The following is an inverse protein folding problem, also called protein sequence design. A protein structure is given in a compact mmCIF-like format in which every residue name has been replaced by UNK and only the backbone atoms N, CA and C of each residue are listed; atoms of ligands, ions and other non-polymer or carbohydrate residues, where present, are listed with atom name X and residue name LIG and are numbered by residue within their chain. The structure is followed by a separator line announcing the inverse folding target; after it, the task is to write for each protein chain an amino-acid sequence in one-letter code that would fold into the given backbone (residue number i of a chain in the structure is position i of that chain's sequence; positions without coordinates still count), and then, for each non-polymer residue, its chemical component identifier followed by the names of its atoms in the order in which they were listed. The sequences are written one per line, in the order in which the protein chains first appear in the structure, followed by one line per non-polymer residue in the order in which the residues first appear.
data_IF_174141839451
#
_entry.id   IF_174141839451
#
_cell.length_a   1.000
_cell.length_b   1.000
_cell.length_c   1.000
_cell.angle_alpha   90.00
_cell.angle_beta   90.00
_cell.angle_gamma   90.00
#
_symmetry.space_group_name_H-M   'P 1'
#
loop_
_entity.id
_entity.type
_entity.pdbx_description
1 polymer ?
#
# COMPACT_ATOMS: atom_id res chain seq x y z
N UNK A 1 -81.36 -87.60 -32.08
CA UNK A 1 -81.85 -86.01 -31.13
C UNK A 1 -81.15 -85.93 -29.97
N UNK A 2 -80.99 -87.00 -29.17
CA UNK A 2 -80.27 -86.58 -27.94
C UNK A 2 -79.19 -85.71 -27.60
N UNK A 3 -77.92 -85.63 -28.83
CA UNK A 3 -76.73 -85.24 -28.31
C UNK A 3 -76.44 -83.91 -28.44
N UNK A 4 -77.58 -83.38 -29.29
CA UNK A 4 -77.69 -81.84 -29.55
C UNK A 4 -78.45 -81.44 -28.52
N UNK A 5 -79.27 -81.68 -27.54
CA UNK A 5 -79.55 -81.19 -27.03
C UNK A 5 -78.93 -81.01 -25.36
N UNK A 6 -77.94 -82.11 -25.07
CA UNK A 6 -77.33 -81.77 -24.44
C UNK A 6 -75.86 -80.69 -24.96
N UNK A 7 -75.57 -80.58 -25.52
CA UNK A 7 -74.69 -79.93 -26.67
C UNK A 7 -75.14 -77.80 -25.63
N UNK A 8 -76.22 -77.89 -26.46
CA UNK A 8 -76.76 -76.92 -26.04
C UNK A 8 -77.06 -76.17 -25.00
N UNK A 9 -77.69 -77.27 -23.45
CA UNK A 9 -77.99 -76.94 -22.35
C UNK A 9 -76.35 -76.89 -21.58
N UNK A 10 -75.28 -77.54 -21.98
CA UNK A 10 -73.73 -76.92 -21.22
C UNK A 10 -73.73 -75.59 -21.99
N UNK A 11 -73.90 -74.81 -22.95
CA UNK A 11 -73.48 -73.82 -23.76
C UNK A 11 -74.28 -72.24 -23.09
N UNK A 12 -75.42 -73.03 -22.59
CA UNK A 12 -76.24 -71.97 -21.81
C UNK A 12 -76.00 -72.04 -20.17
N UNK A 13 -75.62 -72.70 -19.64
CA UNK A 13 -75.00 -72.92 -18.75
C UNK A 13 -73.57 -72.02 -18.05
N UNK A 14 -73.21 -72.09 -19.24
CA UNK A 14 -71.53 -71.21 -19.00
C UNK A 14 -71.73 -69.82 -19.36
N UNK A 15 -72.91 -69.28 -20.31
CA UNK A 15 -73.10 -68.08 -20.39
C UNK A 15 -74.29 -67.49 -19.49
N UNK A 16 -74.64 -68.19 -18.67
CA UNK A 16 -75.71 -68.01 -17.63
C UNK A 16 -74.77 -67.76 -16.33
N UNK A 17 -73.31 -68.09 -16.26
CA UNK A 17 -72.07 -67.74 -15.44
C UNK A 17 -71.49 -67.20 -15.49
N UNK A 18 -71.38 -66.40 -16.66
CA UNK A 18 -70.43 -65.17 -17.24
C UNK A 18 -71.70 -64.12 -16.96
N UNK A 19 -72.58 -64.10 -17.07
CA UNK A 19 -73.50 -63.14 -16.90
C UNK A 19 -73.78 -62.79 -15.83
N UNK A 20 -73.65 -63.85 -14.74
CA UNK A 20 -73.44 -63.67 -13.09
C UNK A 20 -72.54 -63.08 -12.70
N UNK A 21 -71.14 -63.12 -12.96
CA UNK A 21 -70.13 -62.22 -12.76
C UNK A 21 -70.27 -61.20 -13.30
N UNK A 22 -70.48 -60.76 -14.01
CA UNK A 22 -70.55 -59.23 -15.01
C UNK A 22 -71.11 -58.39 -13.97
N UNK A 23 -72.50 -58.83 -12.81
CA UNK A 23 -73.47 -58.21 -12.90
C UNK A 23 -72.99 -57.67 -11.00
N UNK A 24 -72.11 -58.15 -10.13
CA UNK A 24 -72.22 -58.04 -8.82
C UNK A 24 -70.57 -56.53 -9.30
N UNK A 25 -71.30 -55.67 -10.15
CA UNK A 25 -70.84 -53.96 -10.21
C UNK A 25 -71.11 -54.07 -8.86
N UNK A 26 -70.81 -54.38 -7.59
CA UNK A 26 -70.90 -53.51 -6.78
C UNK A 26 -70.79 -51.66 -6.94
N UNK A 27 -72.47 -50.86 -7.25
CA UNK A 27 -71.83 -49.35 -7.70
C UNK A 27 -71.76 -49.60 -5.75
N UNK A 28 -70.38 -49.54 -5.23
CA UNK A 28 -70.02 -48.52 -4.46
C UNK A 28 -70.14 -47.09 -5.08
N UNK A 29 -71.46 -46.19 -4.91
CA UNK A 29 -70.96 -44.72 -4.94
C UNK A 29 -70.05 -44.27 -4.20
N UNK A 30 -68.26 -44.35 -5.02
CA UNK A 30 -67.67 -43.75 -4.87
C UNK A 30 -68.15 -42.62 -5.43
N UNK A 31 -68.51 -41.74 -4.52
CA UNK A 31 -68.56 -40.26 -4.51
C UNK A 31 -67.71 -40.08 -3.65
N UNK A 32 -66.56 -40.00 -4.66
CA UNK A 32 -65.23 -38.96 -4.28
C UNK A 32 -66.34 -37.92 -4.07
N UNK A 33 -66.38 -37.77 -2.91
CA UNK A 33 -66.70 -36.36 -2.07
C UNK A 33 -65.46 -35.91 -2.28
N UNK A 34 -65.17 -35.18 -3.26
CA UNK A 34 -64.35 -33.99 -3.66
C UNK A 34 -63.94 -33.59 -2.58
N UNK A 35 -63.25 -33.38 -1.29
CA UNK A 35 -63.11 -33.40 0.29
C UNK A 35 -63.23 -31.30 -0.13
N UNK A 36 -64.71 -31.51 0.21
CA UNK A 36 -64.63 -29.35 0.13
C UNK A 36 -63.41 -29.03 0.11
N UNK A 37 -63.27 -28.08 -0.83
CA UNK A 37 -61.73 -27.71 -0.68
C UNK A 37 -61.63 -26.84 0.46
N UNK A 38 -60.74 -27.23 1.38
CA UNK A 38 -60.19 -26.65 3.10
C UNK A 38 -59.79 -25.61 2.67
N UNK A 39 -60.82 -24.52 3.18
CA UNK A 39 -60.74 -22.64 3.02
C UNK A 39 -60.15 -22.61 4.59
N UNK A 40 -58.63 -22.84 4.79
CA UNK A 40 -58.65 -22.92 6.08
C UNK A 40 -57.15 -21.91 6.45
N UNK A 41 -56.57 -21.31 5.28
CA UNK A 41 -55.67 -20.27 5.21
C UNK A 41 -55.62 -18.62 5.41
N UNK A 42 -55.18 -18.26 6.45
CA UNK A 42 -55.98 -16.73 6.72
C UNK A 42 -54.71 -16.66 6.39
N UNK A 43 -53.31 -16.13 6.37
CA UNK A 43 -51.70 -15.57 5.88
C UNK A 43 -50.99 -16.44 5.88
N UNK A 44 -49.97 -15.59 4.84
CA UNK A 44 -48.71 -16.20 4.44
C UNK A 44 -48.01 -14.54 5.01
N UNK A 45 -46.82 -15.26 5.83
CA UNK A 45 -45.86 -14.15 6.13
C UNK A 45 -44.31 -14.78 6.29
N UNK A 46 -43.38 -13.46 6.48
CA UNK A 46 -41.95 -14.32 6.56
C UNK A 46 -41.19 -13.99 5.02
N UNK A 47 -42.16 -14.27 4.33
CA UNK A 47 -41.26 -13.85 2.85
C UNK A 47 -41.13 -12.41 2.39
N UNK A 48 -39.62 -11.76 2.12
CA UNK A 48 -39.44 -10.71 2.18
C UNK A 48 -39.39 -10.44 0.54
N UNK A 49 -39.81 -8.58 0.42
CA UNK A 49 -40.32 -7.98 -1.00
C UNK A 49 -38.74 -8.58 -2.23
N UNK A 50 -37.99 -8.20 -1.78
CA UNK A 50 -36.44 -8.25 -1.99
C UNK A 50 -35.46 -8.89 -1.17
N UNK A 51 -34.43 -9.66 -2.04
CA UNK A 51 -33.17 -10.06 -1.77
C UNK A 51 -31.49 -9.86 -2.67
N UNK A 52 -31.07 -9.94 -2.09
CA UNK A 52 -29.60 -9.29 -3.38
C UNK A 52 -28.71 -10.78 -3.01
N UNK A 53 -28.05 -11.22 -3.85
CA UNK A 53 -26.91 -12.47 -3.38
C UNK A 53 -26.01 -12.07 -4.94
N UNK A 54 -24.71 -12.65 -4.48
CA UNK A 54 -23.65 -12.94 -5.23
C UNK A 54 -23.97 -14.20 -6.30
N UNK A 55 -23.36 -14.30 -7.56
CA UNK A 55 -23.62 -15.77 -7.72
C UNK A 55 -22.70 -16.76 -6.92
N UNK A 56 -23.43 -18.02 -6.67
CA UNK A 56 -23.01 -19.06 -5.74
C UNK A 56 -23.16 -18.93 -4.02
N UNK A 57 -23.50 -17.58 -4.01
CA UNK A 57 -24.08 -17.43 -2.49
C UNK A 57 -25.40 -18.21 -2.09
N UNK A 58 -25.58 -18.76 -1.34
CA UNK A 58 -27.35 -18.97 -0.83
C UNK A 58 -27.85 -18.70 0.66
N UNK A 59 -29.16 -18.29 0.45
CA UNK A 59 -29.80 -17.73 2.43
C UNK A 59 -31.05 -18.59 2.38
N UNK A 60 -31.38 -18.78 3.52
CA UNK A 60 -32.56 -19.25 3.75
C UNK A 60 -33.63 -18.04 4.47
N UNK A 61 -34.84 -18.34 3.56
CA UNK A 61 -36.21 -17.69 4.18
C UNK A 61 -37.07 -18.68 4.80
N UNK A 62 -38.20 -18.30 5.40
CA UNK A 62 -38.74 -19.01 6.17
C UNK A 62 -40.20 -18.21 6.00
N UNK A 63 -40.83 -19.08 5.31
CA UNK A 63 -41.99 -18.77 4.91
C UNK A 63 -43.37 -19.80 6.28
N UNK A 64 -43.79 -18.58 6.91
CA UNK A 64 -44.78 -18.59 7.67
C UNK A 64 -46.12 -19.16 7.25
N UNK A 65 -46.99 -20.01 7.05
CA UNK A 65 -48.71 -20.10 6.66
C UNK A 65 -49.51 -19.98 7.90
N UNK A 66 -50.11 -18.98 8.39
CA UNK A 66 -51.25 -19.31 9.67
C UNK A 66 -52.76 -19.46 9.09
N UNK A 67 -52.87 -20.41 9.97
CA UNK A 67 -54.49 -21.21 9.61
C UNK A 67 -55.57 -20.20 10.46
N UNK A 68 -56.75 -20.37 10.19
CA UNK A 68 -57.86 -19.86 11.13
C UNK A 68 -57.77 -20.91 12.16
N UNK A 69 -57.72 -22.12 12.25
CA UNK A 69 -57.69 -23.04 13.40
C UNK A 69 -56.78 -24.38 13.31
N UNK A 70 -56.75 -24.69 14.31
CA UNK A 70 -55.82 -26.07 14.00
C UNK A 70 -55.90 -26.86 13.31
N UNK A 71 -54.77 -27.11 11.91
CA UNK A 71 -55.31 -28.07 10.82
C UNK A 71 -54.13 -29.24 10.84
N UNK A 72 -54.54 -30.06 9.91
CA UNK A 72 -53.11 -31.21 9.30
C UNK A 72 -51.75 -30.24 8.55
N UNK A 73 -50.34 -31.14 9.23
CA UNK A 73 -49.39 -30.65 8.67
C UNK A 73 -49.68 -29.76 7.03
N UNK A 74 -50.00 -31.07 6.28
CA UNK A 74 -50.30 -30.80 4.95
C UNK A 74 -50.79 -29.61 4.20
N UNK A 75 -52.13 -29.02 5.23
CA UNK A 75 -52.80 -27.64 4.93
C UNK A 75 -51.87 -26.73 5.10
N UNK A 76 -50.93 -26.55 5.98
CA UNK A 76 -49.65 -26.01 5.84
C UNK A 76 -48.36 -25.79 5.53
N UNK A 77 -48.27 -26.40 4.20
CA UNK A 77 -47.11 -26.55 3.03
C UNK A 77 -47.76 -25.34 2.23
N UNK A 78 -46.45 -25.03 1.78
CA UNK A 78 -46.29 -24.07 0.74
C UNK A 78 -45.56 -24.89 -0.92
N UNK A 79 -45.73 -24.46 -1.87
CA UNK A 79 -45.02 -24.61 -3.08
C UNK A 79 -44.39 -23.62 -3.04
N UNK A 80 -43.14 -23.41 -3.71
CA UNK A 80 -42.08 -22.50 -4.05
C UNK A 80 -41.70 -22.71 -5.85
N UNK A 81 -41.86 -21.69 -6.36
CA UNK A 81 -41.26 -21.73 -7.70
C UNK A 81 -40.46 -20.52 -8.03
N UNK A 82 -38.95 -20.49 -8.94
CA UNK A 82 -38.44 -19.49 -9.33
C UNK A 82 -39.14 -19.40 -10.88
N UNK A 83 -38.90 -17.90 -11.27
CA UNK A 83 -39.55 -17.92 -12.30
C UNK A 83 -38.29 -18.36 -13.37
N UNK A 84 -37.31 -17.89 -13.45
CA UNK A 84 -35.81 -18.68 -13.83
C UNK A 84 -34.73 -18.84 -12.91
N UNK A 85 -34.84 -20.54 -12.89
CA UNK A 85 -33.92 -21.32 -12.07
C UNK A 85 -32.65 -21.02 -12.05
N UNK A 86 -32.09 -20.51 -13.83
CA UNK A 86 -30.56 -20.57 -14.66
C UNK A 86 -29.79 -19.37 -13.56
N UNK A 87 -30.78 -18.17 -13.13
CA UNK A 87 -30.88 -16.75 -12.02
C UNK A 87 -30.37 -17.21 -11.04
N UNK A 88 -31.69 -18.06 -10.07
CA UNK A 88 -31.70 -18.40 -8.72
C UNK A 88 -32.40 -19.74 -8.66
N UNK A 89 -31.79 -20.68 -7.94
CA UNK A 89 -32.78 -21.92 -7.66
C UNK A 89 -33.33 -21.47 -6.21
N UNK A 90 -34.03 -22.76 -5.95
CA UNK A 90 -35.07 -22.91 -4.32
C UNK A 90 -35.36 -24.33 -4.13
N UNK A 91 -35.08 -24.48 -2.99
CA UNK A 91 -35.11 -25.81 -2.34
C UNK A 91 -35.78 -25.45 -1.08
N UNK A 92 -37.26 -26.77 -0.67
CA UNK A 92 -37.26 -26.64 0.60
C UNK A 92 -36.56 -27.47 1.30
N UNK A 93 -36.05 -27.43 2.82
CA UNK A 93 -35.07 -27.79 3.82
C UNK A 93 -36.02 -28.44 4.85
N UNK A 94 -37.19 -27.71 5.20
CA UNK A 94 -37.64 -28.19 6.24
C UNK A 94 -39.08 -27.70 6.23
N UNK A 95 -40.30 -28.40 6.50
CA UNK A 95 -41.65 -28.43 6.34
C UNK A 95 -42.74 -28.62 7.87
N UNK A 96 -43.23 -28.10 8.02
CA UNK A 96 -44.15 -28.67 9.54
C UNK A 96 -44.30 -30.05 9.76
N UNK A 97 -44.24 -30.24 10.99
CA UNK A 97 -44.59 -31.69 11.27
C UNK A 97 -45.38 -31.62 12.14
N UNK A 98 -46.71 -31.40 12.29
CA UNK A 98 -47.36 -31.40 13.68
C UNK A 98 -48.81 -30.96 13.22
N UNK A 99 -49.74 -30.95 13.68
CA UNK A 99 -51.33 -30.38 13.53
C UNK A 99 -51.16 -29.23 14.27
N UNK A 100 -51.47 -27.83 13.84
CA UNK A 100 -50.95 -26.32 14.65
C UNK A 100 -52.00 -25.57 13.39
N UNK A 101 -52.06 -24.36 14.53
CA UNK A 101 -52.41 -23.41 13.72
C UNK A 101 -51.57 -22.40 12.76
N UNK A 102 -50.65 -22.53 13.21
CA UNK A 102 -49.05 -22.56 12.44
C UNK A 102 -48.44 -22.79 11.89
N UNK A 103 -47.33 -22.83 10.72
CA UNK A 103 -46.29 -23.53 10.19
C UNK A 103 -45.68 -23.17 9.21
N UNK A 104 -44.38 -23.43 9.94
CA UNK A 104 -43.32 -22.55 8.97
C UNK A 104 -42.40 -23.67 8.11
N UNK A 105 -41.99 -23.29 6.84
CA UNK A 105 -41.65 -23.91 6.14
C UNK A 105 -40.48 -23.25 5.50
N UNK A 106 -38.83 -23.69 5.76
CA UNK A 106 -37.73 -23.39 5.47
C UNK A 106 -36.99 -23.05 3.98
N UNK A 107 -36.85 -22.74 3.44
CA UNK A 107 -36.67 -22.27 2.10
C UNK A 107 -35.25 -22.05 1.34
N UNK A 108 -34.07 -22.90 0.96
CA UNK A 108 -33.15 -22.01 0.76
C UNK A 108 -33.11 -21.71 -0.65
N UNK A 109 -32.68 -20.26 -0.69
CA UNK A 109 -32.87 -19.68 -2.36
C UNK A 109 -30.63 -19.35 -2.70
N UNK A 110 -30.62 -19.83 -3.74
CA UNK A 110 -29.35 -19.60 -4.25
C UNK A 110 -29.37 -18.91 -5.34
N UNK A 111 -27.94 -18.04 -5.26
CA UNK A 111 -27.74 -17.90 -6.18
C UNK A 111 -26.93 -18.60 -7.99
N UNK A 112 -27.00 -18.25 -8.60
CA UNK A 112 -26.66 -18.91 -9.81
C UNK A 112 -26.23 -18.39 -11.09
N UNK A 113 -26.87 -17.42 -11.69
CA UNK A 113 -26.06 -16.48 -12.51
C UNK A 113 -26.53 -15.17 -12.66
N UNK A 114 -26.10 -13.82 -12.90
CA UNK A 114 -25.84 -12.79 -12.82
C UNK A 114 -27.26 -12.38 -13.44
N UNK A 115 -28.55 -11.90 -12.61
CA UNK A 115 -29.20 -11.56 -13.24
C UNK A 115 -30.46 -11.02 -12.33
N UNK A 116 -31.81 -11.00 -12.74
CA UNK A 116 -33.17 -11.13 -11.71
C UNK A 116 -33.84 -11.31 -12.08
N UNK A 117 -34.63 -12.24 -10.94
CA UNK A 117 -35.53 -13.42 -11.11
C UNK A 117 -36.49 -13.06 -9.65
N UNK A 118 -38.05 -13.88 -9.87
CA UNK A 118 -38.80 -13.77 -9.08
C UNK A 118 -39.19 -15.29 -8.60
N UNK A 119 -39.31 -14.98 -7.11
CA UNK A 119 -39.87 -16.59 -6.46
C UNK A 119 -40.98 -16.19 -5.81
N UNK A 120 -41.62 -17.21 -6.18
CA UNK A 120 -43.31 -17.34 -5.39
C UNK A 120 -43.57 -18.25 -4.80
N UNK A 121 -43.90 -17.51 -3.57
CA UNK A 121 -44.14 -18.78 -2.40
C UNK A 121 -45.45 -18.90 -2.33
N UNK A 122 -46.31 -19.92 -2.64
CA UNK A 122 -47.76 -20.39 -2.79
C UNK A 122 -48.26 -21.40 -1.65
N UNK A 123 -48.98 -21.27 -1.22
CA UNK A 123 -49.90 -21.95 0.09
C UNK A 123 -50.39 -23.41 -0.67
N UNK A 124 -50.41 -24.20 -0.15
CA UNK A 124 -51.22 -25.78 -0.91
C UNK A 124 -52.69 -24.95 -0.31
N UNK A 125 -52.91 -24.70 0.63
CA UNK A 125 -54.64 -25.04 1.32
C UNK A 125 -55.21 -23.53 0.68
N UNK A 126 -56.21 -23.40 0.09
CA UNK A 126 -57.15 -21.88 0.37
C UNK A 126 -57.23 -21.15 1.31
N UNK A 127 -57.69 -20.18 1.10
CA UNK A 127 -58.36 -19.23 2.01
C UNK A 127 -59.55 -19.05 1.84
N UNK A 128 -60.41 -18.44 3.09
CA UNK A 128 -61.57 -18.18 2.87
C UNK A 128 -62.49 -17.53 1.42
N UNK A 129 -61.57 -16.74 0.61
CA UNK A 129 -61.99 -16.77 -0.65
C UNK A 129 -61.87 -17.54 -2.06
N UNK A 130 -61.51 -18.75 -1.60
CA UNK A 130 -61.22 -20.18 -2.21
C UNK A 130 -59.96 -19.32 -3.25
N UNK A 131 -58.85 -18.77 -2.46
CA UNK A 131 -58.11 -18.34 -3.53
C UNK A 131 -56.65 -19.06 -2.86
N UNK A 132 -55.37 -19.38 -3.05
CA UNK A 132 -54.26 -20.05 -2.75
C UNK A 132 -53.42 -18.71 -2.21
N UNK A 133 -53.17 -18.20 -1.43
CA UNK A 133 -52.07 -16.89 -1.22
C UNK A 133 -50.74 -17.00 -1.39
N UNK A 134 -50.35 -16.43 -2.49
CA UNK A 134 -49.15 -16.41 -3.23
C UNK A 134 -48.28 -14.75 -2.58
N UNK A 135 -47.36 -14.91 -1.95
CA UNK A 135 -45.72 -13.83 -2.18
C UNK A 135 -44.88 -13.84 -3.18
N UNK A 136 -44.61 -13.09 -3.54
CA UNK A 136 -43.65 -13.01 -4.57
C UNK A 136 -42.02 -12.42 -3.97
N UNK A 137 -40.72 -12.69 -4.11
CA UNK A 137 -39.90 -12.22 -3.86
C UNK A 137 -38.71 -11.78 -4.83
N UNK A 138 -38.41 -10.73 -4.86
CA UNK A 138 -37.17 -10.36 -6.08
C UNK A 138 -36.10 -10.67 -5.88
N UNK A 139 -35.17 -11.06 -6.44
CA UNK A 139 -34.04 -11.72 -5.98
C UNK A 139 -32.97 -11.45 -7.12
N UNK A 140 -32.13 -10.82 -6.63
CA UNK A 140 -31.17 -9.79 -7.76
C UNK A 140 -29.67 -10.80 -7.81
N UNK A 141 -29.19 -11.41 -8.70
CA UNK A 141 -27.80 -12.10 -8.59
C UNK A 141 -26.82 -11.15 -9.24
N UNK A 142 -26.05 -10.66 -8.10
CA UNK A 142 -24.84 -10.25 -8.54
C UNK A 142 -23.33 -11.10 -8.99
N UNK A 143 -22.52 -10.71 -10.09
CA UNK A 143 -21.40 -11.49 -10.25
C UNK A 143 -20.42 -11.54 -8.97
N UNK A 144 -19.99 -12.32 -8.58
CA UNK A 144 -19.16 -13.25 -7.31
C UNK A 144 -18.32 -11.75 -7.39
N UNK A 145 -17.93 -11.79 -6.12
CA UNK A 145 -16.89 -10.80 -5.31
C UNK A 145 -15.52 -11.53 -5.84
N UNK A 146 -14.71 -10.52 -6.69
CA UNK A 146 -13.37 -11.08 -7.18
C UNK A 146 -12.81 -11.31 -6.32
N UNK A 147 -12.42 -12.21 -5.87
CA UNK A 147 -11.83 -12.44 -4.89
C UNK A 147 -9.80 -12.46 -5.56
N UNK A 148 -9.16 -11.86 -4.30
CA UNK A 148 -7.65 -11.45 -4.96
C UNK A 148 -6.96 -12.11 -4.01
N UNK A 149 -5.79 -12.93 -4.07
CA UNK A 149 -4.69 -13.31 -3.51
C UNK A 149 -3.11 -12.40 -3.73
N UNK A 150 -2.54 -12.51 -2.44
CA UNK A 150 -0.79 -12.21 -2.31
C UNK A 150 0.13 -12.49 -4.04
N UNK A 151 0.54 -11.25 -4.53
CA UNK A 151 0.75 -10.65 -6.19
C UNK A 151 0.16 -9.99 -6.99
N UNK A 152 -1.16 -10.29 -6.97
CA UNK A 152 -2.28 -10.12 -7.84
C UNK A 152 -2.34 -8.68 -8.95
N UNK A 153 -2.12 -8.46 -9.15
CA UNK A 153 -2.32 -6.82 -9.94
C UNK A 153 -3.76 -6.10 -9.81
N UNK A 154 -3.92 -5.32 -9.71
CA UNK A 154 -5.23 -4.81 -9.29
C UNK A 154 -5.65 -3.27 -10.31
N UNK A 155 -6.92 -2.57 -10.12
CA UNK A 155 -6.99 -1.50 -10.32
C UNK A 155 -6.42 -0.84 -8.73
N UNK A 156 -6.02 0.02 -8.64
CA UNK A 156 -5.43 0.92 -7.65
C UNK A 156 -6.52 1.26 -6.94
N UNK A 157 -7.99 2.10 -7.68
CA UNK A 157 -9.07 1.87 -6.47
C UNK A 157 -9.40 1.06 -5.40
N UNK A 158 -8.88 0.42 -5.55
CA UNK A 158 -9.00 -1.35 -4.89
C UNK A 158 -8.13 -1.42 -3.27
N UNK A 159 -7.41 -0.82 -3.69
CA UNK A 159 -5.77 -0.36 -2.29
C UNK A 159 -6.41 0.69 -1.37
N UNK A 160 -6.37 -0.09 -0.12
CA UNK A 160 -7.20 0.57 1.11
C UNK A 160 -6.12 1.34 1.98
N UNK A 161 -4.59 0.91 1.66
CA UNK A 161 -3.88 1.20 3.10
C UNK A 161 -2.13 0.73 2.05
N UNK A 162 -1.32 1.24 2.44
CA UNK A 162 0.47 0.81 2.66
C UNK A 162 0.57 0.45 3.46
N UNK A 163 1.21 -0.46 3.97
CA UNK A 163 1.86 -1.80 5.05
C UNK A 163 3.00 -1.95 4.46
N UNK A 164 3.97 -2.63 5.85
CA UNK A 164 5.05 -3.69 5.80
C UNK A 164 6.28 -2.24 5.11
N UNK A 165 6.63 -0.86 5.52
CA UNK A 165 7.19 0.34 5.12
C UNK A 165 8.52 -0.11 6.00
N UNK A 166 9.49 0.14 5.46
CA UNK A 166 11.03 0.00 5.92
C UNK A 166 11.85 0.22 4.54
N UNK A 167 12.97 0.69 5.14
CA UNK A 167 13.93 0.94 4.98
C UNK A 167 15.47 0.04 4.59
N UNK A 168 16.19 -0.33 3.92
CA UNK A 168 17.68 -1.02 4.30
C UNK A 168 18.68 -0.34 3.32
N UNK A 169 19.40 -0.27 3.63
CA UNK A 169 20.76 -0.17 2.90
C UNK A 169 21.91 -1.45 2.53
N UNK A 170 21.58 -1.74 0.92
CA UNK A 170 22.38 -2.80 0.33
C UNK A 170 23.68 -2.38 0.12
N UNK A 171 24.80 -2.42 0.83
CA UNK A 171 26.21 -2.13 0.58
C UNK A 171 26.97 -3.10 -0.29
N UNK A 172 26.26 -4.12 -1.00
CA UNK A 172 27.27 -4.64 -2.16
C UNK A 172 26.56 -4.10 -3.44
N UNK A 173 25.76 -3.43 -3.50
CA UNK A 173 24.83 -2.62 -4.52
C UNK A 173 25.13 -0.92 -4.63
N UNK A 174 25.11 -0.42 -3.30
CA UNK A 174 25.47 1.08 -2.47
C UNK A 174 24.14 1.40 -3.31
N UNK A 175 23.35 1.26 -2.56
CA UNK A 175 22.02 1.51 -2.88
C UNK A 175 21.18 1.41 -1.50
N UNK A 176 20.70 2.65 -1.78
CA UNK A 176 19.11 3.01 -0.28
C UNK A 176 17.93 2.14 -0.95
N UNK A 177 17.46 1.20 -0.32
CA UNK A 177 16.35 0.57 -0.83
C UNK A 177 14.88 1.15 -0.16
N UNK A 178 13.79 1.32 -0.48
CA UNK A 178 12.78 1.83 0.33
C UNK A 178 11.29 0.77 0.12
N UNK A 179 11.05 -0.14 0.64
CA UNK A 179 9.89 -0.86 1.08
C UNK A 179 8.42 -0.56 1.47
N UNK A 180 7.39 -0.96 0.62
CA UNK A 180 5.89 -0.81 1.22
C UNK A 180 5.42 -1.85 0.45
N UNK A 181 4.21 -2.38 1.34
CA UNK A 181 3.30 -3.38 0.54
C UNK A 181 2.00 -2.51 0.22
N UNK A 182 1.36 -2.76 -0.92
CA UNK A 182 -0.41 -2.52 -0.99
C UNK A 182 -1.31 -3.25 -0.51
N UNK A 183 -1.87 -2.77 0.40
CA UNK A 183 -3.10 -3.70 1.33
C UNK A 183 -4.69 -3.33 0.43
N UNK A 184 -5.31 -4.71 0.37
CA UNK A 184 -6.72 -4.29 0.12
C UNK A 184 -7.14 -4.25 1.38
N UNK A 185 -8.71 -4.06 1.38
CA UNK A 185 -9.69 -3.82 2.38
C UNK A 185 -9.89 -5.19 3.25
N UNK A 186 -9.51 -6.24 2.85
CA UNK A 186 -9.57 -7.17 4.15
C UNK A 186 -8.30 -7.34 4.50
N UNK A 187 -7.77 -6.38 5.06
CA UNK A 187 -6.56 -6.42 5.97
C UNK A 187 -5.66 -7.74 5.76
N UNK A 188 -5.43 -8.37 4.71
CA UNK A 188 -4.75 -9.61 4.42
C UNK A 188 -4.06 -9.59 3.38
N UNK A 189 -4.65 -9.03 2.06
CA UNK A 189 -4.15 -9.32 0.92
C UNK A 189 -3.06 -7.94 0.54
N UNK A 190 -1.75 -8.46 -0.62
CA UNK A 190 -0.86 -8.07 -0.48
C UNK A 190 -0.66 -7.42 -2.35
N UNK A 191 -0.83 -6.64 -3.09
CA UNK A 191 -1.24 -6.15 -4.26
C UNK A 191 -0.15 -5.39 -5.08
N UNK A 192 -0.12 -5.68 -6.35
CA UNK A 192 0.63 -4.99 -6.96
C UNK A 192 -0.51 -3.78 -7.78
N UNK A 193 -0.10 -2.33 -8.11
CA UNK A 193 -0.59 -1.75 -9.02
C UNK A 193 0.31 -0.51 -9.44
N UNK A 194 0.24 0.24 -10.21
CA UNK A 194 1.21 1.49 -10.38
C UNK A 194 0.62 2.73 -9.86
N UNK A 195 1.64 3.43 -9.50
CA UNK A 195 1.57 4.96 -8.97
C UNK A 195 3.05 5.99 -8.78
N UNK A 196 3.12 6.49 -7.97
CA UNK A 196 4.46 7.37 -7.53
C UNK A 196 4.50 7.68 -5.72
N UNK A 197 5.94 6.69 -6.13
CA UNK A 197 6.67 7.70 -4.49
C UNK A 197 7.58 9.03 -4.16
N UNK A 198 7.06 9.78 -3.59
CA UNK A 198 8.06 11.02 -3.33
C UNK A 198 8.67 10.59 -2.16
N UNK A 199 10.31 10.91 -2.55
CA UNK A 199 11.42 10.50 -1.02
C UNK A 199 12.08 11.92 -1.01
N UNK A 200 12.49 11.87 0.11
CA UNK A 200 12.93 13.37 1.11
C UNK A 200 14.42 12.35 1.79
N UNK A 201 15.63 12.94 1.54
CA UNK A 201 16.01 12.34 2.47
C UNK A 201 16.91 14.15 2.90
N UNK A 202 16.87 14.03 4.04
CA UNK A 202 18.04 15.08 5.00
C UNK A 202 19.59 14.25 5.79
N UNK A 203 20.41 14.47 5.87
CA UNK A 203 21.54 14.12 6.73
C UNK A 203 21.32 14.66 8.32
N UNK A 204 21.91 13.96 9.28
CA UNK A 204 21.74 14.62 10.40
C UNK A 204 22.18 16.20 10.73
N UNK A 205 22.94 16.97 9.64
CA UNK A 205 23.01 18.40 9.70
C UNK A 205 22.12 19.14 9.03
N UNK A 206 20.95 18.23 9.34
CA UNK A 206 19.59 18.87 8.46
C UNK A 206 19.59 19.65 7.07
N UNK A 207 20.91 18.40 6.09
CA UNK A 207 21.23 19.30 4.77
C UNK A 207 20.49 18.16 3.93
N UNK A 208 19.06 18.64 3.17
CA UNK A 208 18.51 17.95 1.89
C UNK A 208 19.76 17.17 1.30
N UNK A 209 19.52 16.08 0.77
CA UNK A 209 20.58 15.69 0.10
C UNK A 209 19.99 14.55 -1.19
N UNK A 210 18.36 14.18 -0.63
CA UNK A 210 17.93 13.95 -1.77
C UNK A 210 16.41 14.59 -1.84
N UNK A 211 15.97 14.70 -3.00
CA UNK A 211 14.45 14.78 -2.79
C UNK A 211 14.08 14.78 -4.99
N UNK A 212 13.55 13.47 -4.72
CA UNK A 212 12.64 12.77 -5.73
C UNK A 212 11.24 12.43 -5.46
N UNK A 213 10.81 12.54 -7.27
CA UNK A 213 9.42 11.92 -7.15
C UNK A 213 9.83 10.73 -8.12
N UNK A 214 9.37 9.67 -7.96
CA UNK A 214 9.89 8.03 -8.63
C UNK A 214 8.17 7.79 -9.27
N UNK A 215 8.12 7.40 -10.50
CA UNK A 215 7.12 6.24 -10.61
C UNK A 215 7.10 4.85 -10.03
N UNK A 216 6.36 4.00 -9.78
CA UNK A 216 6.14 2.56 -10.09
C UNK A 216 4.76 2.15 -10.56
N UNK A 217 5.32 0.51 -10.71
CA UNK A 217 4.32 -0.35 -11.24
C UNK A 217 4.69 -1.46 -10.29
N UNK A 218 3.75 -2.92 -11.26
CA UNK A 218 3.79 -4.06 -10.74
C UNK A 218 5.12 -4.97 -11.03
N UNK A 219 6.60 -4.20 -11.95
CA UNK A 219 7.64 -5.34 -12.19
C UNK A 219 8.12 -4.47 -10.66
N UNK A 220 8.31 -3.24 -10.05
CA UNK A 220 8.63 -3.23 -9.14
C UNK A 220 8.44 -3.79 -7.89
N UNK A 221 7.37 -4.62 -7.68
CA UNK A 221 6.78 -5.82 -6.83
C UNK A 221 7.64 -7.14 -6.85
N UNK A 222 7.99 -7.48 -5.28
CA UNK A 222 8.26 -9.19 -5.57
C UNK A 222 8.07 -9.42 -4.06
N UNK A 223 8.50 -11.10 -3.96
CA UNK A 223 8.37 -11.65 -2.62
C UNK A 223 10.02 -11.22 -1.93
N UNK A 224 9.84 -10.47 -0.95
CA UNK A 224 11.12 -10.10 -0.33
C UNK A 224 11.31 -11.00 1.50
N UNK A 225 12.05 -11.34 1.42
CA UNK A 225 12.11 -12.14 2.65
C UNK A 225 13.18 -11.64 3.21
N UNK A 226 12.56 -11.43 5.16
CA UNK A 226 13.79 -10.90 6.02
C UNK A 226 13.42 -12.25 7.37
N UNK A 227 14.32 -11.51 8.09
CA UNK A 227 14.15 -12.89 9.21
C UNK A 227 13.16 -12.53 10.42
N UNK A 228 12.94 -11.35 10.23
CA UNK A 228 11.97 -10.98 11.46
C UNK A 228 10.55 -11.56 11.40
N UNK A 229 9.92 -10.94 9.92
CA UNK A 229 8.63 -10.89 9.28
C UNK A 229 8.28 -12.00 8.45
N UNK A 230 9.62 -12.39 8.00
CA UNK A 230 9.13 -13.87 7.07
C UNK A 230 9.19 -13.09 5.08
N UNK A 231 8.22 -13.69 4.22
CA UNK A 231 8.02 -13.82 3.15
C UNK A 231 7.30 -12.92 2.95
N UNK A 232 7.03 -11.69 2.14
CA UNK A 232 6.12 -10.78 1.87
C UNK A 232 6.22 -10.23 0.36
N UNK A 233 5.19 -9.65 -0.16
CA UNK A 233 4.98 -9.21 -1.65
C UNK A 233 5.15 -7.80 -1.09
N UNK A 234 6.12 -6.97 -1.50
CA UNK A 234 6.49 -5.78 -1.58
C UNK A 234 6.54 -4.99 -2.78
N UNK A 235 6.83 -3.98 -2.73
CA UNK A 235 7.24 -2.35 -4.10
C UNK A 235 8.24 -2.68 -3.37
N UNK A 236 10.01 -2.34 -4.40
CA UNK A 236 10.81 -2.03 -3.89
C UNK A 236 11.49 -0.99 -4.48
N UNK A 237 12.01 0.04 -4.32
CA UNK A 237 12.47 1.27 -4.84
C UNK A 237 13.75 1.42 -4.46
N UNK A 238 14.90 1.25 -5.51
CA UNK A 238 16.23 1.52 -5.16
C UNK A 238 16.48 3.12 -5.51
N UNK A 239 17.65 3.50 -4.44
CA UNK A 239 18.48 5.07 -4.48
C UNK A 239 19.08 4.79 -4.55
N UNK A 240 20.40 4.54 -6.34
CA UNK A 240 21.77 4.32 -5.89
C UNK A 240 22.30 5.70 -5.00
N UNK A 241 23.19 5.88 -4.46
CA UNK A 241 24.27 6.41 -3.45
C UNK A 241 25.03 7.05 -4.84
N UNK A 242 25.53 7.19 -6.19
CA UNK A 242 25.29 7.85 -7.06
C UNK A 242 24.48 9.24 -7.47
N UNK A 243 23.11 9.36 -7.26
CA UNK A 243 21.86 10.17 -6.87
C UNK A 243 22.29 11.24 -6.06
N UNK A 244 22.49 10.52 -4.74
CA UNK A 244 22.21 11.26 -3.70
C UNK A 244 23.62 12.24 -3.15
N UNK A 245 23.04 13.57 -3.00
CA UNK A 245 24.06 14.98 -3.35
C UNK A 245 24.95 14.27 -1.66
N UNK A 246 26.24 14.42 -2.00
CA UNK A 246 27.00 14.05 -0.88
C UNK A 246 27.17 15.68 -0.19
N UNK A 247 27.27 15.05 1.88
CA UNK A 247 26.58 15.64 2.69
C UNK A 247 27.66 16.39 3.78
N UNK A 248 27.46 16.59 4.62
CA UNK A 248 28.90 16.86 5.86
C UNK A 248 28.00 15.74 7.21
N UNK A 249 27.50 14.20 7.23
CA UNK A 249 26.93 13.31 7.69
C UNK A 249 26.51 12.23 6.45
N UNK A 250 27.53 10.86 7.08
CA UNK A 250 27.02 9.10 6.49
C UNK A 250 25.84 9.50 7.49
N UNK A 251 25.23 10.35 7.93
CA UNK A 251 23.80 9.63 8.90
C UNK A 251 22.43 10.63 8.42
N UNK A 252 21.00 10.21 8.44
CA UNK A 252 19.99 11.21 8.49
C UNK A 252 18.77 10.39 8.29
N UNK A 253 17.46 11.12 8.15
CA UNK A 253 16.07 10.75 7.64
C UNK A 253 15.80 10.46 6.68
N UNK A 254 15.25 9.36 6.45
CA UNK A 254 14.82 9.11 4.86
C UNK A 254 12.99 9.63 5.25
N UNK A 255 11.98 10.02 4.95
CA UNK A 255 11.02 10.31 4.53
C UNK A 255 10.40 10.12 2.92
N UNK A 256 9.49 9.30 3.25
CA UNK A 256 8.21 8.62 2.04
C UNK A 256 7.17 8.98 1.79
N UNK A 257 6.33 9.21 1.16
CA UNK A 257 5.05 9.52 0.65
C UNK A 257 4.51 9.00 -0.53
N UNK A 258 3.59 7.87 -0.80
CA UNK A 258 3.22 6.91 -1.60
C UNK A 258 1.70 7.37 -1.98
N UNK A 259 1.55 7.45 -3.19
CA UNK A 259 0.39 7.99 -4.66
C UNK A 259 0.02 6.92 -5.36
N UNK A 260 -1.44 6.46 -5.31
CA UNK A 260 -1.47 4.98 -6.37
C UNK A 260 -2.25 5.82 -7.29
N UNK A 261 -2.01 5.33 -8.43
CA UNK A 261 -3.00 5.77 -9.65
C UNK A 261 -4.74 5.16 -9.37
N UNK A 262 -5.52 6.19 -9.04
CA UNK A 262 -7.28 5.96 -9.12
C UNK A 262 -7.44 5.95 -7.33
N UNK A 263 -6.61 6.52 -6.70
CA UNK A 263 -7.08 6.94 -4.94
C UNK A 263 -6.85 8.40 -5.05
N UNK A 264 -7.38 8.89 -4.61
CA UNK A 264 -7.65 10.39 -4.22
C UNK A 264 -6.77 10.80 -3.03
N UNK A 265 -5.76 11.04 -2.90
CA UNK A 265 -4.81 10.99 -1.79
C UNK A 265 -3.11 10.64 -1.84
N UNK A 266 -2.79 10.38 -0.33
CA UNK A 266 -1.41 10.20 -0.18
C UNK A 266 -1.30 9.63 0.93
N UNK A 267 -0.37 8.51 0.96
CA UNK A 267 -0.11 7.82 2.08
C UNK A 267 1.41 7.78 2.68
N UNK A 268 1.55 8.58 4.19
CA UNK A 268 2.54 8.42 4.74
C UNK A 268 3.20 7.14 4.78
N UNK A 269 4.71 7.38 4.57
CA UNK A 269 5.73 5.98 4.59
C UNK A 269 6.29 6.17 5.92
N UNK A 270 6.10 7.06 6.22
CA UNK A 270 7.00 7.69 7.64
C UNK A 270 8.49 7.91 8.02
N UNK A 271 8.96 8.27 8.66
CA UNK A 271 10.64 8.70 9.13
C UNK A 271 11.51 7.36 9.12
N UNK A 272 12.40 7.11 8.48
CA UNK A 272 12.91 6.05 8.77
C UNK A 272 14.85 6.50 9.42
N UNK A 273 15.52 6.11 10.31
CA UNK A 273 16.88 6.57 10.35
C UNK A 273 17.65 5.87 9.43
N UNK A 274 18.57 6.52 8.63
CA UNK A 274 19.45 5.60 7.49
C UNK A 274 20.81 5.88 8.06
N UNK A 275 21.58 4.94 7.47
CA UNK A 275 22.65 5.20 7.58
C UNK A 275 24.07 5.58 6.05
N UNK A 276 25.07 5.49 5.60
CA UNK A 276 25.80 5.38 4.77
C UNK A 276 25.71 6.01 3.45
N UNK A 277 24.74 7.52 3.88
CA UNK A 277 25.18 8.75 3.22
C UNK A 277 26.17 9.01 2.36
N UNK A 278 26.63 9.39 1.36
CA UNK A 278 27.82 9.81 0.59
C UNK A 278 28.14 11.30 1.69
N UNK A 279 29.93 10.64 2.27
CA UNK A 279 29.91 12.30 2.71
C UNK A 279 31.04 12.69 1.50
N UNK A 280 31.12 14.37 1.64
CA UNK A 280 31.44 14.88 0.46
C UNK A 280 32.67 16.04 0.97
N UNK A 281 32.21 16.83 2.79
CA UNK A 281 32.62 17.79 3.53
C UNK A 281 34.06 17.26 4.22
N UNK A 282 33.16 16.54 4.88
CA UNK A 282 35.16 15.88 5.88
C UNK A 282 35.98 15.20 5.30
N UNK A 283 35.51 14.46 4.21
CA UNK A 283 36.72 13.46 3.30
C UNK A 283 38.02 14.50 2.86
N UNK A 284 37.52 15.88 2.79
CA UNK A 284 38.30 16.91 2.29
C UNK A 284 39.17 17.63 3.09
N UNK A 285 38.49 18.07 4.75
CA UNK A 285 39.04 17.99 5.72
C UNK A 285 39.79 17.13 6.32
N UNK A 286 39.80 16.06 6.79
CA UNK A 286 40.60 15.14 7.49
C UNK A 286 42.02 15.08 6.74
N UNK A 287 41.33 14.88 4.80
CA UNK A 287 42.62 14.76 4.08
C UNK A 287 44.06 15.74 4.19
N UNK A 288 43.29 17.38 4.20
CA UNK A 288 43.69 18.40 4.82
C UNK A 288 44.82 18.34 6.04
N UNK A 289 44.13 17.77 6.85
CA UNK A 289 44.84 18.01 8.39
C UNK A 289 45.90 16.69 8.51
N UNK A 290 45.45 15.96 7.36
CA UNK A 290 46.17 14.81 7.66
C UNK A 290 47.55 15.05 6.80
N UNK A 291 47.58 16.03 5.64
CA UNK A 291 48.63 16.65 4.85
C UNK A 291 49.63 17.69 5.67
N UNK A 292 48.78 18.06 6.32
CA UNK A 292 49.23 19.31 7.24
C UNK A 292 50.22 18.76 8.42
N UNK A 293 49.75 17.05 8.98
CA UNK A 293 50.37 16.81 9.70
C UNK A 293 51.26 15.98 9.61
N UNK A 294 51.50 15.43 8.14
CA UNK A 294 52.60 14.25 7.84
C UNK A 294 53.68 15.47 7.32
N UNK A 295 53.33 16.71 6.76
CA UNK A 295 53.99 17.65 6.18
C UNK A 295 55.02 18.66 6.69
N UNK A 296 53.97 18.72 8.33
CA UNK A 296 54.75 20.25 8.75
C UNK A 296 55.76 20.06 9.68
N UNK A 297 57.36 20.38 9.70
CA UNK A 297 57.81 20.30 11.01
C UNK A 297 57.22 21.28 11.75
N UNK A 298 56.76 21.01 12.73
CA UNK A 298 55.98 21.90 13.98
C UNK A 298 57.27 22.77 14.43
N UNK A 299 56.69 23.53 14.26
CA UNK A 299 57.02 25.22 15.09
C UNK A 299 57.67 24.00 16.86
N UNK A 300 58.88 24.73 17.34
CA UNK A 300 59.19 24.11 18.50
C UNK A 300 58.00 24.79 19.50
N UNK A 301 57.08 26.00 19.41
CA UNK A 301 56.55 26.80 19.75
C UNK A 301 54.77 27.18 19.70
N UNK A 302 54.80 25.55 19.03
CA UNK A 302 52.92 25.61 18.67
C UNK A 302 52.95 25.16 17.66
N UNK A 303 51.26 24.01 17.41
CA UNK A 303 50.62 22.88 16.65
C UNK A 303 50.75 23.88 15.63
N UNK A 304 51.43 24.39 14.79
CA UNK A 304 50.99 24.97 13.00
C UNK A 304 52.64 24.84 12.62
N UNK A 305 52.19 25.29 11.00
CA UNK A 305 53.39 25.04 10.35
C UNK A 305 53.41 26.45 9.70
N UNK A 306 54.67 26.72 9.37
CA UNK A 306 54.82 28.12 9.24
C UNK A 306 55.81 28.21 7.77
N UNK A 307 55.31 29.14 6.83
CA UNK A 307 56.62 29.72 5.75
C UNK A 307 56.07 31.23 5.02
N UNK A 308 57.39 32.23 5.28
CA UNK A 308 56.80 33.65 4.56
C UNK A 308 56.36 33.91 5.15
N UNK A 309 55.30 34.60 4.87
CA UNK A 309 54.11 35.47 5.90
C UNK A 309 53.15 34.42 6.25
N UNK A 310 52.91 33.10 5.72
CA UNK A 310 51.41 32.31 5.95
C UNK A 310 51.87 31.09 6.51
N UNK A 311 50.96 30.62 7.79
CA UNK A 311 50.96 29.73 8.51
C UNK A 311 49.34 29.03 8.57
N UNK A 312 49.53 27.87 8.53
CA UNK A 312 48.36 27.13 9.04
C UNK A 312 48.23 25.84 10.40
N UNK A 313 47.21 26.32 11.08
CA UNK A 313 47.50 25.26 12.35
C UNK A 313 45.49 24.43 11.98
N UNK A 314 45.93 23.22 12.47
CA UNK A 314 44.79 22.47 12.51
C UNK A 314 44.55 22.19 14.45
N UNK A 315 43.30 22.05 15.22
CA UNK A 315 43.18 21.76 16.16
C UNK A 315 42.01 21.21 16.56
N UNK A 316 41.75 20.18 16.99
CA UNK A 316 40.29 19.72 17.06
C UNK A 316 39.40 19.64 15.58
N UNK A 317 38.26 20.33 15.73
CA UNK A 317 37.69 20.68 14.69
C UNK A 317 37.81 21.23 13.30
N UNK A 318 38.66 22.53 13.48
CA UNK A 318 39.57 23.39 13.28
C UNK A 318 40.72 23.55 12.24
N UNK A 319 40.37 24.09 10.95
CA UNK A 319 42.01 24.89 10.72
C UNK A 319 42.06 26.39 10.23
N UNK A 320 42.60 26.82 10.85
CA UNK A 320 43.15 28.27 11.04
C UNK A 320 44.12 28.59 9.85
N UNK A 321 43.91 29.16 9.21
CA UNK A 321 44.97 29.80 7.70
C UNK A 321 45.63 31.13 8.22
N UNK A 322 46.81 31.77 8.60
CA UNK A 322 46.93 32.69 9.40
C UNK A 322 48.15 33.69 8.54
N UNK A 323 47.91 35.30 8.44
CA UNK A 323 49.41 35.53 8.06
C UNK A 323 50.21 35.66 9.45
N UNK A 324 51.53 35.82 9.14
CA UNK A 324 52.85 35.40 10.03
C UNK A 324 52.69 34.22 10.91
N UNK A 325 53.71 34.31 11.75
CA UNK A 325 54.17 33.21 12.91
C UNK A 325 53.97 33.41 14.21
N UNK A 326 53.05 34.50 14.31
CA UNK A 326 52.75 35.12 15.55
C UNK A 326 51.23 35.03 15.99
N UNK A 327 50.28 34.38 14.87
CA UNK A 327 48.89 34.26 14.96
C UNK A 327 48.16 36.11 14.76
N UNK A 328 48.92 37.05 14.70
CA UNK A 328 48.40 38.48 14.71
C UNK A 328 48.05 38.91 13.61
N UNK A 329 48.07 38.02 12.68
CA UNK A 329 47.68 38.89 11.20
C UNK A 329 46.61 38.79 10.85
N UNK A 330 45.82 38.83 9.83
CA UNK A 330 44.74 38.44 8.80
C UNK A 330 44.53 37.08 9.06
N UNK A 331 43.37 36.09 8.95
CA UNK A 331 43.25 34.76 8.97
C UNK A 331 42.20 34.00 8.36
N UNK A 332 41.83 33.10 7.94
CA UNK A 332 40.78 32.27 7.80
C UNK A 332 40.55 30.96 8.23
N UNK A 333 39.12 31.05 9.26
CA UNK A 333 38.54 29.75 9.99
C UNK A 333 37.92 28.49 9.14
N UNK A 334 38.25 27.59 9.43
CA UNK A 334 37.51 26.84 8.88
C UNK A 334 37.08 25.09 9.48
N UNK A 335 35.83 24.97 9.95
CA UNK A 335 35.49 23.72 11.04
C UNK A 335 34.96 22.90 10.33
N UNK A 336 35.13 21.75 10.63
CA UNK A 336 34.47 20.53 10.02
C UNK A 336 33.20 20.43 10.41
N UNK A 337 32.75 19.37 8.96
CA UNK A 337 31.52 19.74 8.91
C UNK A 337 30.70 21.32 8.36
N UNK A 338 31.08 22.44 8.51
CA UNK A 338 30.46 23.48 7.65
C UNK A 338 30.79 23.84 6.37
N UNK A 339 29.88 24.05 5.87
CA UNK A 339 29.79 24.98 4.36
C UNK A 339 30.83 25.95 4.08
N UNK A 340 31.09 26.57 5.27
CA UNK A 340 30.96 28.06 5.40
C UNK A 340 32.23 28.18 6.16
N UNK A 341 33.32 28.99 5.80
CA UNK A 341 34.32 29.58 6.78
C UNK A 341 34.39 31.56 6.43
N UNK A 342 35.28 31.50 7.66
CA UNK A 342 34.91 32.76 8.43
C UNK A 342 36.06 33.22 7.61
N UNK A 343 36.50 34.61 7.13
CA UNK A 343 37.33 35.89 7.29
C UNK A 343 37.94 36.51 7.89
N UNK A 344 38.76 36.85 8.98
CA UNK A 344 38.95 37.71 9.86
C UNK A 344 39.91 38.71 9.61
N UNK A 345 39.99 40.01 9.13
CA UNK A 345 40.88 40.85 8.47
C UNK A 345 41.31 41.94 10.13
N UNK A 346 42.45 42.13 10.56
CA UNK A 346 42.74 42.80 11.61
C UNK A 346 42.85 43.84 11.11
N UNK A 347 42.45 45.26 11.78
CA UNK A 347 42.38 46.50 11.36
C UNK A 347 43.21 47.44 12.63
N UNK A 348 43.26 48.58 12.51
CA UNK A 348 43.83 49.46 13.28
C UNK A 348 43.02 49.52 14.38
N UNK A 349 41.92 49.91 14.17
CA UNK A 349 41.00 50.01 14.86
C UNK A 349 39.60 48.75 14.56
N UNK A 350 40.26 47.53 15.49
CA UNK A 350 39.05 46.70 15.51
C UNK A 350 38.91 45.92 14.78
N UNK A 351 38.58 44.53 13.93
CA UNK A 351 38.34 43.66 13.22
C UNK A 351 37.20 43.62 12.34
N UNK A 352 37.39 43.20 10.87
CA UNK A 352 36.49 43.28 10.45
C UNK A 352 36.63 41.42 9.46
N UNK A 353 35.13 41.34 9.30
CA UNK A 353 34.82 39.63 9.36
C UNK A 353 34.00 39.41 8.17
N UNK A 354 33.92 38.64 7.56
CA UNK A 354 33.21 37.82 6.60
C UNK A 354 33.19 36.44 6.59
N UNK A 355 31.79 35.99 6.59
CA UNK A 355 31.86 34.86 6.63
C UNK A 355 31.28 34.50 4.46
N UNK A 356 31.97 33.10 4.01
CA UNK A 356 31.69 32.99 2.99
C UNK A 356 31.27 31.34 2.99
N UNK A 357 30.31 30.77 1.71
CA UNK A 357 30.52 29.31 1.19
C UNK A 357 31.78 28.39 0.64
N UNK A 358 32.64 27.86 1.25
CA UNK A 358 33.19 27.64 0.81
C UNK A 358 33.23 26.52 -0.84
N UNK A 359 31.91 26.32 -0.93
CA UNK A 359 31.82 25.31 -2.31
C UNK A 359 31.03 26.11 -3.41
N UNK A 360 31.36 27.62 -3.12
CA UNK A 360 31.11 28.48 -4.27
C UNK A 360 31.32 29.85 -4.16
N UNK A 361 32.55 29.78 -3.70
CA UNK A 361 33.78 31.09 -3.32
C UNK A 361 34.63 30.74 -4.41
N UNK A 362 35.11 31.08 -5.08
CA UNK A 362 36.19 30.55 -6.29
C UNK A 362 37.80 30.85 -6.52
N UNK A 363 37.69 31.92 -5.29
CA UNK A 363 39.23 32.30 -5.20
C UNK A 363 39.67 33.28 -6.28
N UNK A 364 38.81 33.81 -6.97
CA UNK A 364 39.59 34.89 -8.23
C UNK A 364 38.48 36.41 -8.37
N UNK A 365 38.55 37.30 -8.97
CA UNK A 365 38.50 38.58 -8.69
C UNK A 365 36.79 38.51 -9.11
N UNK A 366 36.09 37.59 -9.19
CA UNK A 366 34.63 38.06 -9.10
C UNK A 366 34.15 37.73 -8.00
N UNK A 367 34.79 36.76 -7.01
CA UNK A 367 34.26 36.63 -5.72
C UNK A 367 34.17 38.16 -4.74
N UNK A 368 32.92 38.73 -4.22
CA UNK A 368 33.00 38.98 -3.13
C UNK A 368 32.56 38.48 -2.15
N UNK A 369 33.22 39.43 -0.81
CA UNK A 369 33.17 39.28 0.67
C UNK A 369 32.23 40.33 1.02
N UNK A 370 31.24 40.22 1.69
CA UNK A 370 30.38 41.12 2.48
C UNK A 370 30.90 41.09 3.71
N UNK A 371 32.05 42.42 4.15
CA UNK A 371 32.52 42.62 5.48
C UNK A 371 31.71 43.42 6.56
N UNK A 372 32.21 42.75 7.71
CA UNK A 372 31.52 43.84 8.64
C UNK A 372 31.79 45.01 9.07
N UNK A 373 33.50 45.40 8.55
CA UNK A 373 33.77 46.43 8.36
C UNK A 373 35.01 46.44 6.87
N UNK A 374 35.19 47.89 6.72
CA UNK A 374 36.20 47.90 5.56
C UNK A 374 37.11 47.99 5.57
N UNK A 375 37.88 46.69 4.98
CA UNK A 375 39.34 46.41 5.22
C UNK A 375 40.33 47.29 4.91
N UNK A 376 39.59 47.99 3.96
CA UNK A 376 40.77 48.81 2.44
C UNK A 376 41.28 47.72 1.55
N UNK A 377 41.33 48.24 0.02
CA UNK A 377 42.04 47.32 -1.08
C UNK A 377 43.23 46.78 -0.86
N UNK A 378 44.23 46.81 0.09
CA UNK A 378 45.29 46.34 -0.12
C UNK A 378 45.19 44.89 1.14
N UNK A 379 44.36 45.10 1.83
CA UNK A 379 43.64 43.77 2.42
C UNK A 379 42.83 42.44 2.24
N UNK A 380 42.18 43.55 1.39
CA UNK A 380 41.06 42.59 0.25
C UNK A 380 42.03 41.70 -1.13
N UNK A 381 43.10 42.06 -1.51
CA UNK A 381 43.81 40.79 -2.03
C UNK A 381 44.62 40.19 -1.60
N UNK A 382 45.01 40.34 -0.17
CA UNK A 382 45.83 39.52 0.56
C UNK A 382 44.33 38.24 1.21
N UNK A 383 43.58 39.11 1.31
CA UNK A 383 42.36 37.90 1.17
C UNK A 383 42.08 37.10 0.25
N UNK A 384 41.61 37.81 -1.14
CA UNK A 384 41.73 36.81 -2.30
C UNK A 384 43.04 35.79 -2.46
N UNK A 385 44.28 36.12 -2.05
CA UNK A 385 45.19 35.44 -2.33
C UNK A 385 45.11 34.11 -0.94
N UNK A 386 44.89 34.34 0.33
CA UNK A 386 44.60 33.61 1.25
C UNK A 386 43.53 32.12 1.46
N UNK A 387 42.44 33.25 0.55
CA UNK A 387 41.35 32.19 0.11
C UNK A 387 41.64 31.66 -0.96
N UNK A 388 41.89 32.31 -2.14
CA UNK A 388 42.66 31.30 -3.06
C UNK A 388 43.58 30.36 -3.12
N UNK A 389 44.18 30.43 -2.26
CA UNK A 389 45.28 29.40 -1.75
C UNK A 389 44.83 27.68 -0.57
N UNK A 390 43.78 28.61 -0.04
CA UNK A 390 42.92 27.79 0.52
C UNK A 390 42.06 26.75 -1.03
N UNK A 391 41.42 27.64 -1.63
CA UNK A 391 40.18 26.95 -2.45
C UNK A 391 41.07 26.21 -3.89
N UNK A 392 41.68 26.73 -4.23
CA UNK A 392 42.21 26.96 -5.61
C UNK A 392 43.36 26.58 -6.25
N UNK A 393 44.28 26.16 -5.12
CA UNK A 393 45.90 25.71 -5.62
C UNK A 393 46.55 26.52 -6.65
N UNK A 394 46.10 27.45 -6.41
CA UNK A 394 46.77 28.51 -8.08
C UNK A 394 48.15 28.33 -8.29
N UNK A 395 48.39 27.99 -9.30
CA UNK A 395 50.13 27.39 -10.35
C UNK A 395 50.92 28.44 -10.08
N UNK A 396 50.82 29.93 -9.66
CA UNK A 396 51.47 30.89 -10.61
C UNK A 396 52.84 30.92 -9.32
N UNK A 397 52.76 30.65 -8.19
CA UNK A 397 53.75 30.89 -7.01
C UNK A 397 54.23 29.27 -6.77
N UNK A 398 54.95 28.99 -6.61
CA UNK A 398 55.24 27.47 -5.75
C UNK A 398 54.95 27.73 -4.51
N UNK A 399 54.17 28.21 -3.38
CA UNK A 399 53.83 28.34 -2.47
C UNK A 399 54.53 27.37 -1.47
N UNK A 400 55.82 27.80 -0.79
CA UNK A 400 56.20 26.56 -0.15
C UNK A 400 55.89 26.57 1.63
N UNK A 401 55.87 25.21 1.86
CA UNK A 401 56.66 25.34 3.66
C UNK A 401 57.75 24.60 3.79
N UNK A 402 58.89 25.50 4.30
CA UNK A 402 59.95 24.81 4.01
C UNK A 402 60.85 24.25 2.62
N UNK A 403 60.89 22.94 2.41
CA UNK A 403 61.04 22.58 1.20
C UNK A 403 60.01 22.16 0.35
N UNK A 404 58.87 22.39 1.24
CA UNK A 404 57.72 21.86 0.35
C UNK A 404 56.23 21.99 -0.19
N UNK A 405 56.27 22.04 -1.29
CA UNK A 405 54.83 22.95 -1.71
C UNK A 405 53.53 22.72 -1.44
N UNK A 406 52.96 23.26 -1.04
CA UNK A 406 51.62 23.82 -0.70
C UNK A 406 50.46 23.40 -1.64
N UNK A 407 50.95 23.34 -2.96
CA UNK A 407 49.56 22.61 -4.42
C UNK A 407 49.48 21.39 -4.01
N UNK A 408 49.91 20.50 -3.12
CA UNK A 408 49.05 19.29 -2.60
C UNK A 408 47.99 19.16 -1.80
N UNK A 409 48.33 20.32 -0.57
CA UNK A 409 47.21 20.02 0.43
C UNK A 409 45.70 20.49 -0.03
N UNK A 410 45.28 20.93 -0.91
CA UNK A 410 43.94 20.56 -2.12
C UNK A 410 43.22 20.66 -1.40
N UNK A 411 42.15 21.98 -1.33
CA UNK A 411 40.67 21.50 -1.49
C UNK A 411 40.36 21.60 -2.73
N UNK A 412 40.15 19.86 -2.95
CA UNK A 412 40.54 19.91 -4.51
C UNK A 412 39.29 20.61 -5.14
N UNK A 413 39.00 21.12 -6.43
CA UNK A 413 38.06 21.81 -6.61
C UNK A 413 36.51 21.37 -6.47
N UNK A 414 35.86 21.76 -5.80
CA UNK A 414 34.06 21.86 -6.28
C UNK A 414 34.33 22.67 -7.51
N UNK A 415 34.56 21.90 -8.62
CA UNK A 415 33.99 22.40 -9.56
C UNK A 415 32.84 20.98 -10.68
N UNK A 416 31.83 21.65 -10.31
CA UNK A 416 30.88 20.32 -11.38
C UNK A 416 31.19 20.74 -12.71
#
# INVERSE_FOLDING_TARGET
MEKCLVKLKRTLAIVLTFVMIVSIITVSSSTTVEAAAKKVVKSLSGVSSSKTLNVGDSTTIKAKVTATKKVAKGDLLVTVKSSNPSIATVKIIKKPTKKAKTGTTQIVVKGVKVGKTTISVTTKSKNKKNKKVTKKMTVKVKEAAKTYKDGDTVPGSLVEYIADRSVEYNKANEVHRVFFSLKLKDGKTRVSTSGKIEININNDKNQKVYSKTIPFSPVDFGNWTNAYYGTRYLCCIEIPDSEINKGASSSGILDFTVYVNGVSGSWPGGKHTISYLPEGYDANFDDIVAKVKKKGEFSTYGGYCTYGYVSVSASGDTIEIFQNYDRKGHKVTIKKGSSKAIATVNLTVGEATAEFDISTFKGDTLDTLEWSNNPSQENQLAYDSAIANVLKNVTNYNFYMGSHSLQDIGFVSYVY
#
